data_IF_514980127509
#
_entry.id   IF_514980127509
#
_cell.length_a   1.000
_cell.length_b   1.000
_cell.length_c   1.000
_cell.angle_alpha   90.00
_cell.angle_beta   90.00
_cell.angle_gamma   90.00
#
_symmetry.space_group_name_H-M   'P 1'
#
loop_
_entity.id
_entity.type
_entity.pdbx_description
1 polymer ?
#
# COMPACT_ATOMS: atom_id res chain seq x y z
N UNK A 1 -10.39 -73.63 -9.56
CA UNK A 1 -10.92 -73.89 -10.50
C UNK A 1 -11.03 -72.67 -11.47
N UNK A 2 -10.87 -72.38 -12.91
CA UNK A 2 -10.90 -71.94 -14.03
C UNK A 2 -12.47 -71.43 -14.29
N UNK A 3 -12.35 -69.89 -14.11
CA UNK A 3 -13.10 -69.30 -14.99
C UNK A 3 -12.93 -67.78 -15.51
N UNK A 4 -13.32 -68.13 -16.87
CA UNK A 4 -12.70 -66.96 -18.00
C UNK A 4 -12.91 -65.90 -17.84
N UNK A 5 -12.49 -64.67 -18.04
CA UNK A 5 -12.74 -63.38 -18.14
C UNK A 5 -12.81 -62.81 -19.53
N UNK A 6 -14.05 -62.15 -20.00
CA UNK A 6 -13.92 -62.11 -21.50
C UNK A 6 -13.44 -60.64 -21.62
N UNK A 7 -12.73 -60.67 -22.72
CA UNK A 7 -12.36 -59.34 -23.48
C UNK A 7 -13.36 -58.60 -24.00
N UNK A 8 -14.02 -57.43 -23.43
CA UNK A 8 -14.83 -55.99 -24.22
C UNK A 8 -13.49 -55.03 -24.43
N UNK A 9 -13.13 -55.43 -26.04
CA UNK A 9 -12.85 -54.14 -26.59
C UNK A 9 -13.92 -52.65 -26.48
N UNK A 10 -14.19 -51.60 -25.78
CA UNK A 10 -14.59 -50.75 -26.24
C UNK A 10 -13.58 -49.56 -26.96
N UNK A 11 -13.85 -49.56 -27.98
CA UNK A 11 -13.19 -48.50 -28.96
C UNK A 11 -14.49 -47.20 -28.61
N UNK A 12 -13.77 -46.42 -27.79
CA UNK A 12 -14.12 -44.38 -27.38
C UNK A 12 -13.73 -44.53 -28.77
N UNK A 13 -15.15 -43.76 -29.38
CA UNK A 13 -15.25 -42.88 -30.44
C UNK A 13 -14.71 -41.08 -29.96
N UNK A 14 -13.45 -40.88 -30.76
CA UNK A 14 -13.47 -39.60 -30.05
C UNK A 14 -13.81 -38.55 -31.02
N UNK A 15 -14.97 -37.90 -30.23
CA UNK A 15 -15.67 -37.34 -30.03
C UNK A 15 -15.82 -35.98 -30.10
N UNK A 16 -15.58 -34.97 -31.04
CA UNK A 16 -14.80 -33.34 -31.67
C UNK A 16 -15.22 -32.80 -30.12
N UNK A 17 -14.29 -32.64 -29.52
CA UNK A 17 -14.23 -31.48 -28.17
C UNK A 17 -13.72 -30.45 -28.94
N UNK A 18 -13.85 -29.84 -30.71
CA UNK A 18 -13.23 -28.49 -30.99
C UNK A 18 -14.15 -27.38 -31.06
N UNK A 19 -15.33 -28.05 -30.82
CA UNK A 19 -17.01 -27.22 -31.17
C UNK A 19 -17.10 -26.37 -29.65
N UNK A 20 -16.63 -26.85 -28.64
CA UNK A 20 -17.09 -25.95 -27.25
C UNK A 20 -15.94 -24.55 -26.64
N UNK A 21 -14.66 -25.43 -27.14
CA UNK A 21 -13.74 -24.41 -27.05
C UNK A 21 -13.65 -22.99 -28.26
N UNK A 22 -14.55 -23.27 -29.01
CA UNK A 22 -14.14 -21.71 -30.19
C UNK A 22 -15.72 -21.04 -29.47
N UNK A 23 -16.31 -21.43 -29.17
CA UNK A 23 -17.80 -20.85 -28.35
C UNK A 23 -17.46 -20.20 -27.10
N UNK A 24 -16.02 -21.15 -26.19
CA UNK A 24 -16.40 -20.54 -24.82
C UNK A 24 -14.91 -19.00 -25.47
N UNK A 25 -14.09 -19.47 -26.26
CA UNK A 25 -13.24 -18.29 -26.62
C UNK A 25 -13.66 -16.51 -27.31
N UNK A 26 -15.17 -17.17 -27.93
CA UNK A 26 -15.69 -16.21 -28.76
C UNK A 26 -16.73 -15.49 -27.69
N UNK A 27 -17.29 -16.47 -26.56
CA UNK A 27 -18.38 -15.63 -24.95
C UNK A 27 -17.09 -14.67 -24.16
N UNK A 28 -15.93 -15.23 -24.42
CA UNK A 28 -14.66 -14.46 -23.58
C UNK A 28 -14.56 -13.03 -24.08
N UNK A 29 -14.22 -13.55 -25.25
CA UNK A 29 -14.14 -12.39 -26.24
C UNK A 29 -15.31 -11.26 -26.85
N UNK A 30 -16.34 -11.83 -26.55
CA UNK A 30 -17.88 -10.69 -26.69
C UNK A 30 -17.86 -10.05 -25.04
N UNK A 31 -17.70 -10.98 -23.85
CA UNK A 31 -17.93 -10.22 -22.35
C UNK A 31 -16.95 -9.28 -22.27
N UNK A 32 -15.49 -9.23 -23.03
CA UNK A 32 -14.74 -8.35 -22.63
C UNK A 32 -15.18 -7.11 -23.74
N UNK A 33 -15.29 -7.39 -25.06
CA UNK A 33 -16.18 -6.24 -26.03
C UNK A 33 -17.73 -5.75 -25.25
N UNK A 34 -18.65 -6.84 -24.60
CA UNK A 34 -19.58 -5.50 -23.59
C UNK A 34 -18.82 -4.06 -22.73
N UNK A 35 -18.08 -3.08 -23.65
CA UNK A 35 -17.48 -2.08 -23.11
C UNK A 35 -17.87 -1.58 -21.79
N UNK A 36 -17.15 -2.15 -20.40
CA UNK A 36 -16.80 -1.23 -19.90
C UNK A 36 -15.80 -0.22 -20.14
N UNK A 37 -16.99 1.10 -20.03
CA UNK A 37 -16.49 2.90 -20.29
C UNK A 37 -15.58 2.88 -19.59
N UNK A 38 -14.52 1.99 -19.46
CA UNK A 38 -12.85 2.88 -18.62
C UNK A 38 -13.41 3.99 -18.71
N UNK A 39 -14.09 4.39 -17.68
CA UNK A 39 -14.61 5.82 -17.22
C UNK A 39 -12.89 6.70 -17.80
N UNK A 40 -13.64 7.80 -18.59
CA UNK A 40 -12.10 8.41 -18.60
C UNK A 40 -12.26 9.63 -17.71
N UNK A 41 -12.74 9.43 -16.40
CA UNK A 41 -12.72 10.20 -15.16
C UNK A 41 -11.21 9.36 -14.67
N UNK A 42 -10.44 10.76 -13.69
CA UNK A 42 -9.58 9.89 -12.55
C UNK A 42 -9.54 9.22 -11.81
N UNK A 43 -8.26 8.42 -11.65
CA UNK A 43 -8.30 7.50 -10.76
C UNK A 43 -8.35 7.93 -9.47
N UNK A 44 -8.18 7.17 -8.49
CA UNK A 44 -8.61 7.66 -6.64
C UNK A 44 -7.38 8.17 -6.73
N UNK A 45 -6.28 7.83 -7.25
CA UNK A 45 -5.07 7.83 -6.90
C UNK A 45 -4.38 9.67 -7.64
N UNK A 46 -5.04 9.74 -8.96
CA UNK A 46 -5.17 10.76 -9.58
C UNK A 46 -6.09 12.18 -8.92
N UNK A 47 -6.87 11.65 -8.15
CA UNK A 47 -7.62 12.57 -7.29
C UNK A 47 -6.64 13.09 -6.15
N UNK A 48 -5.59 11.93 -5.43
CA UNK A 48 -5.52 12.49 -4.60
C UNK A 48 -3.92 13.10 -4.78
N UNK A 49 -3.50 12.76 -5.50
CA UNK A 49 -1.65 12.59 -6.05
C UNK A 49 -1.62 13.66 -7.49
N UNK A 50 -2.53 13.55 -8.33
CA UNK A 50 -2.44 14.50 -9.87
C UNK A 50 -2.09 15.81 -9.05
N UNK A 51 -1.12 16.45 -9.93
CA UNK A 51 -0.09 17.77 -9.80
C UNK A 51 0.80 17.72 -8.52
N UNK A 52 1.07 16.55 -7.83
CA UNK A 52 1.98 16.63 -6.85
C UNK A 52 3.03 16.66 -7.32
N UNK A 53 4.33 17.74 -6.60
CA UNK A 53 5.48 17.73 -6.91
C UNK A 53 6.69 17.06 -5.95
N UNK A 54 7.31 17.48 -6.07
CA UNK A 54 8.50 16.60 -4.84
C UNK A 54 8.56 17.12 -3.96
N UNK A 55 8.31 18.56 -3.59
CA UNK A 55 8.07 19.20 -2.47
C UNK A 55 6.62 18.82 -1.97
N UNK A 56 5.68 18.35 -2.25
CA UNK A 56 4.39 18.01 -1.61
C UNK A 56 4.33 16.57 -1.37
N UNK A 57 5.55 15.89 -1.53
CA UNK A 57 5.84 14.49 -0.77
C UNK A 57 6.48 14.48 0.82
N UNK A 58 7.07 16.05 0.54
CA UNK A 58 7.84 16.67 2.05
C UNK A 58 6.88 17.06 3.03
N UNK A 59 5.89 17.33 2.56
CA UNK A 59 5.01 18.29 3.89
C UNK A 59 3.88 17.84 3.11
N UNK A 60 3.00 16.77 3.67
CA UNK A 60 1.52 16.74 3.81
C UNK A 60 0.70 16.67 4.34
N UNK A 61 -0.81 16.13 4.16
CA UNK A 61 -2.04 15.86 5.48
C UNK A 61 -1.62 14.54 5.82
N UNK A 62 -1.24 13.42 4.99
CA UNK A 62 -1.05 11.96 5.28
C UNK A 62 0.28 12.36 6.67
N UNK A 63 1.73 13.14 6.26
CA UNK A 63 2.64 12.95 7.67
C UNK A 63 2.32 13.56 8.87
N UNK A 64 1.32 15.15 8.96
CA UNK A 64 0.65 15.28 9.89
C UNK A 64 -0.03 14.43 10.63
N UNK A 65 -1.28 13.53 9.92
CA UNK A 65 -2.14 12.23 10.28
C UNK A 65 -1.23 11.62 11.01
N UNK A 66 -0.20 11.33 10.36
CA UNK A 66 1.27 10.29 11.71
C UNK A 66 1.38 11.54 12.47
N UNK A 67 2.13 12.20 12.50
CA UNK A 67 2.79 12.86 13.67
C UNK A 67 1.48 13.12 14.68
N UNK A 68 0.36 13.45 14.25
CA UNK A 68 -0.35 13.64 15.56
C UNK A 68 -0.94 12.51 16.07
N UNK A 69 -1.02 11.38 15.35
CA UNK A 69 -1.19 10.19 16.03
C UNK A 69 -0.45 9.52 16.86
N UNK A 70 1.24 9.71 16.33
CA UNK A 70 2.23 9.46 17.63
C UNK A 70 2.10 10.43 18.56
N UNK A 71 1.52 11.90 18.45
CA UNK A 71 1.63 12.81 19.78
C UNK A 71 0.28 12.31 20.74
N UNK A 72 -1.02 11.92 20.15
CA UNK A 72 -1.92 11.14 20.62
C UNK A 72 -1.35 10.48 21.39
N UNK A 73 -0.73 8.83 20.88
CA UNK A 73 -0.20 7.49 21.55
C UNK A 73 0.76 7.72 22.91
N UNK A 74 1.92 9.28 22.39
CA UNK A 74 2.69 9.79 23.82
C UNK A 74 1.78 10.27 24.41
N UNK A 75 0.90 11.09 24.64
CA UNK A 75 -0.19 11.30 25.35
C UNK A 75 -1.19 10.50 25.78
N UNK A 76 -1.08 9.53 25.72
CA UNK A 76 -1.74 8.14 26.13
C UNK A 76 -3.59 8.45 25.70
N UNK A 77 -3.86 9.28 24.45
CA UNK A 77 -5.14 9.62 24.35
C UNK A 77 -5.71 8.42 22.99
N UNK A 78 -4.49 7.70 22.55
CA UNK A 78 -4.63 6.41 21.90
C UNK A 78 -3.59 4.98 22.75
N UNK A 79 -4.17 3.65 22.15
CA UNK A 79 -3.29 3.18 22.74
C UNK A 79 -2.89 2.24 21.46
N UNK A 80 -1.71 1.93 21.48
CA UNK A 80 -1.28 0.84 19.89
C UNK A 80 -0.12 -0.13 20.81
N UNK A 81 -0.65 -1.54 21.51
CA UNK A 81 1.01 -2.51 21.46
C UNK A 81 1.79 -2.32 20.96
N UNK A 82 1.58 -2.28 19.32
CA UNK A 82 2.57 -2.83 18.50
C UNK A 82 3.89 -1.49 18.77
N UNK A 83 3.24 0.03 19.53
CA UNK A 83 4.31 0.59 19.88
C UNK A 83 4.83 0.80 20.83
N UNK A 84 4.22 0.10 22.17
CA UNK A 84 4.55 -0.40 23.13
C UNK A 84 6.12 -0.43 23.52
N UNK A 85 6.72 -1.51 23.13
CA UNK A 85 8.38 -1.47 23.13
C UNK A 85 9.25 -0.36 22.74
N UNK A 86 8.44 0.27 22.38
CA UNK A 86 9.68 1.65 21.39
C UNK A 86 9.22 2.83 22.11
N UNK A 87 8.17 2.92 23.01
CA UNK A 87 7.51 3.89 23.48
C UNK A 87 8.79 5.15 23.80
N UNK A 88 9.90 4.72 24.45
CA UNK A 88 10.68 5.83 25.11
C UNK A 88 11.44 6.33 23.49
N UNK A 89 11.29 5.60 22.72
CA UNK A 89 12.27 6.37 21.12
C UNK A 89 11.58 6.75 20.69
N UNK A 90 9.94 6.58 20.47
CA UNK A 90 8.98 7.31 19.38
C UNK A 90 8.43 7.98 20.31
N UNK A 91 9.02 8.95 21.40
CA UNK A 91 8.60 10.48 22.01
C UNK A 91 9.38 11.44 21.21
N UNK A 92 10.80 10.76 20.59
CA UNK A 92 11.15 11.88 19.37
C UNK A 92 10.64 12.63 18.32
N UNK A 93 11.83 12.90 17.26
CA UNK A 93 11.52 13.36 15.93
C UNK A 93 11.63 12.34 15.58
N UNK A 94 11.07 12.62 13.97
CA UNK A 94 11.39 11.39 13.01
C UNK A 94 11.47 11.63 11.58
N UNK A 95 11.97 11.15 10.91
CA UNK A 95 12.34 11.75 9.34
C UNK A 95 11.19 10.72 8.41
N UNK A 96 11.07 11.34 7.59
CA UNK A 96 10.40 10.80 6.36
C UNK A 96 11.63 9.83 5.61
N UNK A 97 11.96 8.56 5.68
CA UNK A 97 12.91 7.85 4.84
C UNK A 97 11.81 7.53 3.67
N UNK A 98 10.82 7.04 3.64
CA UNK A 98 10.16 7.11 2.25
C UNK A 98 8.64 7.12 2.43
N UNK A 99 8.17 7.86 1.26
CA UNK A 99 6.51 8.13 1.25
C UNK A 99 6.31 7.69 0.01
N UNK A 100 4.88 6.79 -0.48
CA UNK A 100 4.12 6.04 -1.52
C UNK A 100 2.91 6.54 -1.69
N UNK A 101 1.99 6.40 -2.93
CA UNK A 101 0.88 6.01 -3.27
C UNK A 101 0.82 4.47 -2.40
N UNK A 102 -0.35 4.39 -1.85
CA UNK A 102 -0.34 2.84 -1.08
C UNK A 102 -1.70 1.86 -2.08
N UNK A 103 -1.31 1.04 -2.98
CA UNK A 103 -2.56 0.46 -3.28
C UNK A 103 -3.71 0.27 -2.34
N UNK A 104 -4.43 0.23 -1.16
CA UNK A 104 -5.45 0.19 -0.80
C UNK A 104 -5.83 1.63 -0.36
N UNK A 105 -5.30 2.75 -1.26
CA UNK A 105 -5.44 4.28 -1.05
C UNK A 105 -4.85 4.82 -0.46
N UNK A 106 -4.46 6.29 -0.11
CA UNK A 106 -3.58 7.02 0.45
C UNK A 106 -2.34 6.37 0.19
N UNK A 107 -1.75 7.22 1.66
CA UNK A 107 -0.06 6.95 1.64
C UNK A 107 0.61 5.78 2.55
N UNK A 108 1.77 5.28 1.78
CA UNK A 108 2.44 4.46 2.81
C UNK A 108 3.79 5.20 2.60
N UNK A 109 4.03 4.96 4.26
CA UNK A 109 5.04 6.13 4.29
C UNK A 109 5.84 5.05 5.57
N UNK A 110 7.46 4.89 5.07
CA UNK A 110 8.51 4.85 6.38
C UNK A 110 9.11 5.78 6.71
N UNK A 111 9.41 5.85 8.60
CA UNK A 111 9.73 6.50 8.83
C UNK A 111 11.20 6.28 9.49
N UNK A 112 11.98 6.74 10.17
CA UNK A 112 13.29 6.53 11.12
C UNK A 112 13.18 7.74 11.83
N UNK A 113 13.40 7.06 13.74
CA UNK A 113 13.20 7.90 14.27
C UNK A 113 14.69 8.41 14.86
N UNK A 114 14.83 9.44 15.19
CA UNK A 114 16.45 10.63 15.08
C UNK A 114 17.00 10.01 16.51
N UNK A 115 16.54 9.47 17.27
CA UNK A 115 16.74 8.50 18.59
C UNK A 115 16.78 7.07 18.79
N UNK A 116 16.61 6.58 17.25
CA UNK A 116 16.78 5.19 17.12
C UNK A 116 16.82 4.67 15.41
N UNK A 117 17.81 5.37 14.93
CA UNK A 117 17.82 5.49 13.30
C UNK A 117 18.40 4.45 12.32
N UNK A 118 18.70 3.37 13.37
CA UNK A 118 19.15 1.76 12.47
C UNK A 118 17.43 1.21 12.26
N UNK A 119 16.13 1.56 12.89
CA UNK A 119 15.02 1.07 12.80
C UNK A 119 14.38 1.55 11.78
N UNK A 120 13.45 1.01 11.15
CA UNK A 120 12.58 1.56 10.36
C UNK A 120 11.10 1.00 10.76
N UNK A 121 10.20 2.01 10.54
CA UNK A 121 8.41 1.83 11.02
C UNK A 121 7.68 2.57 9.62
N UNK A 122 6.67 0.86 9.02
CA UNK A 122 6.03 1.45 8.45
C UNK A 122 4.55 1.97 8.47
N UNK A 123 3.91 2.74 7.81
CA UNK A 123 2.86 3.53 8.25
C UNK A 123 1.85 3.28 7.00
N UNK A 124 0.40 3.07 7.15
CA UNK A 124 -0.47 3.11 6.55
C UNK A 124 -1.74 4.43 6.75
N UNK A 125 -1.70 5.46 5.91
CA UNK A 125 -2.26 6.40 6.19
C UNK A 125 -3.27 6.24 4.96
N UNK A 126 -4.46 6.21 5.28
CA UNK A 126 -5.77 6.00 4.08
C UNK A 126 -5.49 7.49 3.92
N UNK A 127 -7.06 7.87 3.08
CA UNK A 127 -7.53 9.23 2.72
C UNK A 127 -8.46 8.47 1.79
N UNK A 128 -9.63 9.09 2.05
CA UNK A 128 -11.29 8.86 1.86
C UNK A 128 -11.26 9.93 0.23
N UNK A 129 -12.03 9.42 -0.51
CA UNK A 129 -12.10 10.05 -1.94
C UNK A 129 -13.43 10.53 -2.24
N UNK A 130 -14.09 11.47 -2.63
CA UNK A 130 -14.93 11.78 -2.98
C UNK A 130 -14.87 12.19 -4.62
N UNK A 131 -15.57 10.96 -5.43
CA UNK A 131 -14.81 11.09 -6.88
C UNK A 131 -16.14 11.85 -7.52
N UNK A 132 -17.67 11.67 -7.25
CA UNK A 132 -18.48 12.96 -7.59
C UNK A 132 -17.67 14.65 -7.92
N UNK A 133 -17.23 14.72 -6.77
CA UNK A 133 -16.52 16.08 -6.14
C UNK A 133 -14.69 16.00 -7.38
N UNK A 134 -14.01 14.78 -6.85
CA UNK A 134 -12.90 14.70 -7.05
C UNK A 134 -11.90 15.87 -6.20
N UNK A 135 -12.33 15.20 -5.15
CA UNK A 135 -11.74 15.47 -3.60
C UNK A 135 -11.08 14.24 -2.56
N UNK A 136 -9.92 14.81 -1.98
CA UNK A 136 -9.67 14.47 -0.89
C UNK A 136 -10.19 14.48 0.55
N UNK A 137 -11.01 13.86 1.28
CA UNK A 137 -11.46 13.96 2.05
C UNK A 137 -10.67 13.58 3.51
N UNK A 138 -11.41 13.09 4.66
CA UNK A 138 -10.97 12.54 6.06
C UNK A 138 -9.44 11.90 5.82
N UNK A 139 -8.25 11.99 6.77
CA UNK A 139 -7.39 10.68 6.60
C UNK A 139 -7.29 9.85 8.07
N UNK A 140 -7.10 8.99 8.11
CA UNK A 140 -6.64 7.81 8.90
C UNK A 140 -5.78 6.81 9.10
N UNK A 141 -5.02 6.49 10.22
CA UNK A 141 -3.85 5.89 9.76
C UNK A 141 -4.92 4.46 10.30
N UNK A 142 -4.44 4.01 9.67
CA UNK A 142 -4.38 2.28 9.49
C UNK A 142 -3.72 1.21 9.90
N UNK A 143 -2.46 1.30 10.08
CA UNK A 143 -1.24 0.83 10.77
C UNK A 143 -0.18 1.62 10.74
N UNK A 144 0.49 1.34 12.41
CA UNK A 144 2.16 1.69 12.08
C UNK A 144 2.46 0.60 12.87
N UNK A 145 3.87 -0.19 12.21
CA UNK A 145 4.52 -1.18 12.96
C UNK A 145 6.27 -1.41 12.54
N UNK A 146 7.09 -1.61 13.17
CA UNK A 146 8.42 -1.78 12.60
C UNK A 146 8.87 -2.69 12.02
N UNK A 147 9.57 -2.42 10.84
CA UNK A 147 9.95 -3.51 10.02
C UNK A 147 11.01 -4.51 10.41
N UNK A 148 10.98 -5.71 9.88
CA UNK A 148 12.65 -6.53 9.83
C UNK A 148 13.84 -5.77 9.18
N UNK A 149 13.45 -4.95 8.62
CA UNK A 149 14.48 -4.76 7.42
C UNK A 149 15.04 -3.36 8.80
N UNK A 150 16.25 -3.45 9.05
CA UNK A 150 17.15 -2.22 9.24
C UNK A 150 18.00 -1.35 8.31
N UNK A 151 18.21 -0.49 8.80
CA UNK A 151 19.20 0.51 8.30
C UNK A 151 20.93 1.05 8.83
N UNK A 152 21.69 1.66 7.99
CA UNK A 152 22.68 1.53 8.71
C UNK A 152 22.84 3.15 9.06
N UNK A 153 21.72 4.19 8.92
CA UNK A 153 21.70 5.39 8.74
C UNK A 153 21.96 5.75 10.24
N UNK A 154 22.94 6.88 10.47
CA UNK A 154 23.07 7.08 12.07
C UNK A 154 22.04 8.58 12.20
N UNK A 155 22.50 9.35 13.29
CA UNK A 155 22.06 10.73 13.50
C UNK A 155 22.70 11.76 12.98
N UNK A 156 23.91 11.40 13.00
CA UNK A 156 24.93 12.23 11.92
C UNK A 156 24.58 12.13 9.98
N UNK A 157 23.93 11.34 9.76
CA UNK A 157 23.77 11.20 8.27
C UNK A 157 22.27 12.23 8.22
N UNK A 158 21.48 11.50 9.58
CA UNK A 158 19.82 12.39 9.34
C UNK A 158 20.00 14.29 9.46
N UNK A 159 21.28 14.55 10.15
CA UNK A 159 21.48 15.82 10.00
C UNK A 159 22.10 16.25 9.17
N UNK A 160 22.91 15.30 8.50
CA UNK A 160 23.74 15.85 7.02
C UNK A 160 22.89 16.05 5.80
N UNK A 161 21.50 14.96 5.59
CA UNK A 161 20.72 14.81 5.08
C UNK A 161 19.95 16.45 4.72
N UNK A 162 19.24 16.31 6.33
CA UNK A 162 18.82 17.72 6.32
C UNK A 162 19.55 19.30 6.06
N UNK A 163 20.68 19.17 6.14
CA UNK A 163 21.81 20.60 6.00
C UNK A 163 21.65 20.57 4.09
N UNK A 164 21.92 19.43 3.59
CA UNK A 164 22.23 19.05 1.93
C UNK A 164 20.94 19.11 1.17
N UNK A 165 19.95 18.54 1.77
CA UNK A 165 18.42 18.56 1.06
C UNK A 165 17.28 19.27 1.70
N UNK A 166 17.34 20.21 -0.10
CA UNK A 166 16.15 21.29 0.42
C UNK A 166 14.72 20.65 0.89
N UNK A 167 14.05 20.83 2.26
CA UNK A 167 12.85 20.09 2.57
C UNK A 167 12.47 18.77 3.51
N UNK A 168 13.94 18.21 3.46
CA UNK A 168 14.20 17.11 4.74
C UNK A 168 14.21 17.89 5.93
N UNK A 169 13.33 17.88 6.60
CA UNK A 169 13.41 17.95 7.75
C UNK A 169 12.67 16.69 9.48
N UNK A 170 12.98 17.47 10.54
CA UNK A 170 12.68 16.63 12.13
C UNK A 170 11.21 16.83 11.87
N UNK A 171 10.11 15.80 11.93
CA UNK A 171 8.92 15.64 12.48
C UNK A 171 8.42 15.42 13.59
#
# INVERSE_FOLDING_TARGET
>A
MKTIFSLFSMVIPILAFSMEYSNLKQDIDRTLQTTDTISTGKSLNDIRFDGWEDSNWLDNEYIRTLRKYLDDYNDGIVSNPALDPYKEHIKGQFIIYEINPFILGGAYIRIVFFDMPDRIFSSWIYSEVNEDKEMVGNYELRFISIEEETTDITKEDILQAIKEMDGIKLW
#
